data_IF_630283986629
#
_entry.id   IF_630283986629
#
_cell.length_a   1.000
_cell.length_b   1.000
_cell.length_c   1.000
_cell.angle_alpha   90.00
_cell.angle_beta   90.00
_cell.angle_gamma   90.00
#
_symmetry.space_group_name_H-M   'P 1'
#
loop_
_entity.id
_entity.type
_entity.pdbx_description
1 polymer ?
#
# COMPACT_ATOMS: atom_id res chain seq x y z
N UNK A 1 -17.35 61.88 -46.11
CA UNK A 1 -16.31 61.90 -44.95
C UNK A 1 -16.20 59.98 -45.21
N UNK A 2 -15.35 59.36 -45.97
CA UNK A 2 -15.25 58.54 -46.76
C UNK A 2 -15.33 57.43 -45.89
N UNK A 3 -15.99 56.02 -46.62
CA UNK A 3 -15.67 54.90 -46.28
C UNK A 3 -15.40 54.33 -47.42
N UNK A 4 -14.93 53.19 -47.01
CA UNK A 4 -14.17 52.04 -48.15
C UNK A 4 -12.81 51.87 -48.13
N UNK A 5 -12.13 50.73 -48.42
CA UNK A 5 -10.75 50.34 -48.71
C UNK A 5 -9.84 49.52 -48.00
N UNK A 6 -9.84 47.90 -47.89
CA UNK A 6 -8.78 47.03 -47.48
C UNK A 6 -8.20 47.01 -49.03
N UNK A 7 -6.84 46.66 -49.29
CA UNK A 7 -6.31 45.61 -49.71
C UNK A 7 -5.22 44.62 -49.32
N UNK A 8 -5.05 43.04 -48.99
CA UNK A 8 -4.02 42.53 -49.53
C UNK A 8 -2.77 43.18 -49.33
N UNK A 9 -1.94 41.78 -48.99
CA UNK A 9 -1.14 40.91 -49.32
C UNK A 9 0.66 41.04 -48.46
N UNK A 10 1.05 40.12 -47.69
CA UNK A 10 2.48 40.11 -47.41
C UNK A 10 2.32 38.89 -46.67
N UNK A 11 3.48 37.75 -47.56
CA UNK A 11 3.21 36.25 -47.22
C UNK A 11 4.49 35.95 -46.58
N UNK A 12 4.53 34.80 -45.75
CA UNK A 12 5.42 34.01 -45.45
C UNK A 12 4.73 32.65 -44.35
N UNK A 13 4.68 32.03 -44.91
CA UNK A 13 5.13 30.68 -44.71
C UNK A 13 5.71 30.21 -43.49
N UNK A 14 5.63 29.17 -42.85
CA UNK A 14 4.94 27.66 -43.24
C UNK A 14 5.97 26.80 -42.35
N UNK A 15 4.48 25.93 -41.42
CA UNK A 15 4.70 24.94 -40.81
C UNK A 15 3.60 23.81 -40.34
N UNK A 16 3.68 22.82 -40.58
CA UNK A 16 2.20 21.72 -40.44
C UNK A 16 3.09 21.60 -39.14
N UNK A 17 2.05 21.38 -38.12
CA UNK A 17 1.86 20.03 -37.05
C UNK A 17 0.29 19.32 -36.97
N UNK A 18 0.11 17.99 -37.63
CA UNK A 18 -1.00 17.45 -37.90
C UNK A 18 -0.43 15.89 -36.71
N UNK A 19 -1.69 15.88 -35.96
CA UNK A 19 -1.79 14.58 -35.54
C UNK A 19 -0.71 13.82 -34.50
N UNK A 20 -1.72 12.83 -33.57
CA UNK A 20 -0.80 11.79 -32.92
C UNK A 20 -1.22 11.03 -31.64
N UNK A 21 -2.47 10.50 -32.08
CA UNK A 21 -3.14 9.55 -31.13
C UNK A 21 -1.47 8.58 -30.69
N UNK A 22 -1.83 7.93 -29.64
CA UNK A 22 -0.75 7.18 -29.02
C UNK A 22 -1.14 5.96 -28.08
N UNK A 23 -1.60 4.98 -28.91
CA UNK A 23 -1.57 3.37 -29.21
C UNK A 23 -0.77 3.12 -28.34
N UNK A 24 -1.03 2.12 -27.02
CA UNK A 24 -0.06 1.03 -26.72
C UNK A 24 1.02 0.37 -27.13
N UNK A 25 1.31 -0.14 -26.05
CA UNK A 25 2.10 -1.45 -25.81
C UNK A 25 3.76 -1.84 -25.80
N UNK A 26 4.14 -2.33 -25.21
CA UNK A 26 5.13 -3.14 -24.72
C UNK A 26 6.43 -3.24 -25.63
N UNK A 27 7.36 -3.07 -25.26
CA UNK A 27 8.75 -4.32 -25.67
C UNK A 27 9.94 -4.01 -24.69
N UNK A 28 9.78 -5.16 -23.58
CA UNK A 28 11.36 -5.56 -23.33
C UNK A 28 12.53 -5.38 -23.87
N UNK A 29 13.34 -4.08 -24.41
CA UNK A 29 14.57 -4.99 -24.51
C UNK A 29 15.75 -4.64 -23.84
N UNK A 30 16.51 -5.78 -23.79
CA UNK A 30 17.21 -6.40 -23.10
C UNK A 30 18.80 -5.37 -24.23
N UNK A 31 19.03 -4.73 -23.39
CA UNK A 31 20.65 -3.70 -23.82
C UNK A 31 21.77 -3.97 -22.59
N UNK A 32 22.57 -4.31 -23.36
CA UNK A 32 23.49 -5.31 -22.01
C UNK A 32 25.07 -3.74 -22.27
N UNK A 33 25.30 -3.53 -21.32
CA UNK A 33 26.58 -2.84 -21.07
C UNK A 33 26.96 -1.80 -22.02
N UNK A 34 27.06 -0.45 -20.92
CA UNK A 34 27.89 1.09 -20.69
C UNK A 34 27.01 1.39 -19.04
N UNK A 35 28.12 1.94 -19.20
CA UNK A 35 28.55 2.87 -17.90
C UNK A 35 28.22 4.04 -18.20
N UNK A 36 26.76 4.34 -18.18
CA UNK A 36 25.94 5.78 -17.92
C UNK A 36 25.43 5.95 -16.74
N UNK A 37 25.20 7.20 -16.39
CA UNK A 37 24.73 7.81 -14.59
C UNK A 37 23.72 6.66 -14.50
N UNK A 38 23.86 5.81 -13.44
CA UNK A 38 22.53 5.21 -12.87
C UNK A 38 20.95 6.75 -12.98
N UNK A 39 20.40 5.82 -13.59
CA UNK A 39 19.24 6.47 -13.45
C UNK A 39 18.54 6.44 -11.79
N UNK A 40 17.13 7.24 -12.10
CA UNK A 40 16.97 6.78 -10.62
C UNK A 40 15.75 6.89 -10.08
N UNK A 41 15.35 5.81 -9.11
CA UNK A 41 13.88 5.69 -8.83
C UNK A 41 13.34 6.70 -7.89
N UNK A 42 12.21 7.00 -8.51
CA UNK A 42 11.74 7.70 -7.43
C UNK A 42 10.67 7.54 -6.79
N UNK A 43 11.17 7.21 -5.55
CA UNK A 43 9.83 6.58 -4.14
C UNK A 43 8.62 7.51 -3.97
N UNK A 44 7.53 6.93 -3.96
CA UNK A 44 6.69 8.23 -3.51
C UNK A 44 5.43 6.95 -2.95
N UNK A 45 5.59 7.28 -1.90
CA UNK A 45 4.33 6.52 -0.52
C UNK A 45 3.70 7.36 0.16
N UNK A 46 2.45 6.69 0.59
CA UNK A 46 1.99 7.46 1.68
C UNK A 46 2.06 6.44 3.08
N UNK A 47 1.61 6.97 4.56
CA UNK A 47 1.81 6.24 5.44
C UNK A 47 0.55 6.68 6.31
N UNK A 48 0.02 6.09 7.04
CA UNK A 48 -1.35 6.20 7.59
C UNK A 48 -0.60 6.49 9.72
N UNK A 49 -0.11 7.80 10.15
CA UNK A 49 0.28 7.46 11.36
C UNK A 49 -1.31 7.93 12.97
N UNK A 50 -1.11 7.50 13.50
CA UNK A 50 -1.63 7.82 14.46
C UNK A 50 -0.91 9.30 15.49
N UNK A 51 -1.61 10.29 15.46
CA UNK A 51 -0.90 11.19 16.54
C UNK A 51 -1.17 11.39 17.32
N UNK A 52 -1.12 11.38 18.76
CA UNK A 52 -1.79 11.75 19.69
C UNK A 52 -1.26 13.15 20.19
N UNK A 53 -2.75 14.08 19.83
CA UNK A 53 -2.07 15.48 19.61
C UNK A 53 -2.69 16.16 20.85
N UNK A 54 -1.49 17.19 21.38
CA UNK A 54 -2.11 18.47 22.64
C UNK A 54 -1.58 19.71 21.67
N UNK A 55 -3.07 20.51 22.21
CA UNK A 55 -2.21 22.06 21.07
C UNK A 55 -2.84 22.84 22.28
N UNK A 56 -1.97 23.42 22.64
CA UNK A 56 -1.93 25.12 23.52
C UNK A 56 -2.20 24.34 24.70
N UNK A 57 -2.10 23.17 25.03
CA UNK A 57 -2.99 23.06 25.92
C UNK A 57 -4.03 21.96 26.20
N UNK A 58 -4.40 22.20 25.22
CA UNK A 58 -5.79 21.51 24.96
C UNK A 58 -5.53 19.73 24.43
N UNK A 59 -6.07 19.01 24.88
CA UNK A 59 -5.55 17.44 24.94
C UNK A 59 -6.75 17.30 23.63
N UNK A 60 -6.37 17.11 22.17
CA UNK A 60 -7.15 16.37 21.00
C UNK A 60 -7.38 14.89 21.17
N UNK A 61 -6.71 13.94 21.30
CA UNK A 61 -6.05 13.05 21.33
C UNK A 61 -5.86 12.36 20.05
N UNK A 62 -5.70 10.77 19.68
CA UNK A 62 -4.99 10.23 18.65
C UNK A 62 -5.63 11.13 17.74
N UNK A 63 -4.97 11.24 16.17
CA UNK A 63 -5.44 11.59 15.25
C UNK A 63 -4.34 11.21 14.02
N UNK A 64 -5.36 10.78 13.31
CA UNK A 64 -4.82 10.02 11.77
C UNK A 64 -4.26 11.06 10.89
N UNK A 65 -3.12 11.28 10.94
CA UNK A 65 -2.22 11.96 10.26
C UNK A 65 -1.55 10.81 8.70
N UNK A 66 -2.11 11.50 7.22
CA UNK A 66 -1.57 11.11 6.50
C UNK A 66 -0.27 11.90 5.90
N UNK A 67 1.01 10.25 6.16
CA UNK A 67 2.37 11.33 5.29
C UNK A 67 2.79 10.66 4.10
N UNK A 68 2.51 11.42 3.50
CA UNK A 68 3.28 11.03 1.83
C UNK A 68 4.49 11.44 1.89
N UNK A 69 5.64 10.14 1.76
CA UNK A 69 6.71 10.62 1.62
C UNK A 69 7.36 10.56 0.13
N UNK A 70 8.16 11.46 0.01
CA UNK A 70 8.78 11.36 -1.58
C UNK A 70 9.92 11.71 -1.38
N UNK A 71 11.22 10.57 -2.01
CA UNK A 71 12.32 10.58 -2.30
C UNK A 71 12.93 9.99 -3.20
N UNK A 72 14.08 11.12 -4.33
CA UNK A 72 14.81 10.32 -5.20
C UNK A 72 15.63 9.01 -4.75
N UNK A 73 15.84 8.17 -5.14
CA UNK A 73 17.06 7.19 -4.77
C UNK A 73 17.83 6.43 -5.54
N UNK A 74 18.59 6.29 -5.72
CA UNK A 74 19.76 5.17 -6.89
C UNK A 74 18.98 4.00 -7.66
N UNK A 75 18.87 3.88 -8.55
CA UNK A 75 18.53 2.31 -9.04
C UNK A 75 19.24 1.23 -8.74
N UNK A 76 20.32 1.48 -8.54
CA UNK A 76 21.16 0.30 -7.87
C UNK A 76 22.42 0.67 -6.90
N UNK A 77 22.65 -0.50 -6.10
CA UNK A 77 24.07 0.05 -4.83
C UNK A 77 25.20 -1.13 -4.94
N UNK A 78 26.17 -0.71 -4.59
CA UNK A 78 26.96 -1.75 -4.27
C UNK A 78 27.53 -1.59 -2.86
N UNK A 79 28.16 -2.86 -2.32
CA UNK A 79 28.32 -3.15 -1.30
C UNK A 79 29.17 -1.99 -0.77
N UNK A 80 29.55 -1.57 0.40
CA UNK A 80 30.12 -0.34 0.60
C UNK A 80 30.51 1.07 -0.03
N UNK A 81 29.52 1.13 -0.71
CA UNK A 81 29.14 2.35 -1.39
C UNK A 81 28.15 3.78 -0.09
N UNK A 82 28.78 5.01 -0.36
CA UNK A 82 28.57 5.67 0.23
C UNK A 82 27.50 6.54 -1.15
N UNK A 83 26.20 6.46 -0.27
CA UNK A 83 24.80 7.73 -0.79
C UNK A 83 24.53 8.56 -0.15
N UNK A 84 25.13 9.74 -1.16
CA UNK A 84 25.09 11.09 -0.44
C UNK A 84 24.00 11.74 0.04
N UNK A 85 24.34 12.70 1.18
CA UNK A 85 23.20 13.36 1.72
C UNK A 85 22.13 13.64 0.65
N UNK A 86 20.58 13.68 1.10
CA UNK A 86 19.53 13.59 -0.24
C UNK A 86 18.25 14.54 0.54
N UNK A 87 17.48 15.36 0.27
CA UNK A 87 16.34 16.30 0.36
C UNK A 87 15.45 15.04 0.12
N UNK A 88 14.64 14.96 0.90
CA UNK A 88 13.34 14.07 1.54
C UNK A 88 12.36 15.05 1.60
N UNK A 89 10.95 15.07 0.22
CA UNK A 89 9.84 16.00 0.47
C UNK A 89 8.85 14.95 1.16
N UNK A 90 8.16 15.98 2.34
CA UNK A 90 7.07 15.01 2.77
C UNK A 90 6.16 16.17 2.89
N UNK A 91 4.74 15.78 2.89
CA UNK A 91 3.44 16.14 2.25
C UNK A 91 2.50 15.49 3.90
N UNK A 92 2.21 16.13 5.19
CA UNK A 92 1.24 15.73 6.00
C UNK A 92 -0.04 16.10 5.71
N UNK A 93 -0.88 15.20 5.47
CA UNK A 93 -2.50 15.28 5.28
C UNK A 93 -3.14 15.72 6.80
N UNK A 94 -3.28 16.82 7.24
CA UNK A 94 -3.94 16.47 8.51
C UNK A 94 -5.71 16.22 8.24
N UNK A 95 -6.25 15.98 9.62
CA UNK A 95 -7.50 15.40 9.26
C UNK A 95 -8.88 16.83 9.96
N UNK A 96 -9.87 16.36 9.68
CA UNK A 96 -10.66 17.50 8.85
C UNK A 96 -11.10 17.92 10.91
N UNK A 97 -11.05 16.64 12.01
CA UNK A 97 -10.90 17.19 13.14
C UNK A 97 -10.00 18.30 13.48
N UNK A 98 -9.01 17.69 13.15
CA UNK A 98 -7.50 18.80 13.53
C UNK A 98 -7.44 20.32 13.01
N UNK A 99 -8.17 20.01 11.90
CA UNK A 99 -8.40 21.58 10.98
C UNK A 99 -9.74 22.34 11.84
N UNK A 100 -11.10 21.86 12.10
CA UNK A 100 -11.81 22.26 13.14
C UNK A 100 -11.40 22.75 14.31
N UNK A 101 -10.82 22.22 15.12
CA UNK A 101 -10.05 22.62 16.09
C UNK A 101 -9.06 23.27 16.05
N UNK A 102 -8.26 23.40 15.14
CA UNK A 102 -7.61 24.45 15.27
C UNK A 102 -7.77 25.90 15.03
N UNK A 103 -8.95 25.67 13.84
CA UNK A 103 -9.47 26.91 13.03
C UNK A 103 -10.48 28.01 13.98
N UNK A 104 -11.29 26.56 14.40
CA UNK A 104 -12.24 27.09 15.22
C UNK A 104 -12.25 27.18 16.80
N UNK A 105 -11.81 25.85 17.13
CA UNK A 105 -11.63 26.96 18.59
C UNK A 105 -10.60 27.49 19.10
N UNK A 106 -9.12 27.37 18.48
CA UNK A 106 -8.18 27.67 19.05
C UNK A 106 -7.63 29.05 18.47
N UNK A 107 -8.78 29.60 16.70
CA UNK A 107 -9.08 30.36 16.24
C UNK A 107 -7.18 30.81 15.60
N UNK A 108 -6.36 29.97 15.41
CA UNK A 108 -5.26 29.59 14.85
C UNK A 108 -5.61 29.96 13.01
N UNK A 109 -4.57 30.43 12.12
CA UNK A 109 -4.88 30.86 10.39
C UNK A 109 -3.61 29.91 10.07
N UNK A 110 -2.15 29.99 10.65
CA UNK A 110 -1.37 29.08 10.29
C UNK A 110 -0.49 28.05 10.99
N UNK A 111 0.36 26.97 11.03
CA UNK A 111 0.15 25.96 11.32
C UNK A 111 1.74 26.10 10.91
N UNK A 112 3.03 25.33 11.73
CA UNK A 112 4.28 25.57 10.90
C UNK A 112 5.14 24.10 12.46
N UNK A 113 5.99 23.64 12.01
CA UNK A 113 6.66 22.68 12.71
C UNK A 113 7.72 21.65 12.40
N UNK A 114 8.28 21.49 13.47
CA UNK A 114 9.24 20.10 13.04
C UNK A 114 9.87 19.16 13.73
N UNK A 115 10.20 18.32 13.51
CA UNK A 115 10.70 16.95 14.07
C UNK A 115 11.87 16.68 14.05
N UNK A 116 12.34 16.18 15.40
CA UNK A 116 13.91 16.15 15.51
C UNK A 116 14.20 14.73 15.85
N UNK A 117 13.34 13.69 15.90
CA UNK A 117 13.68 11.99 16.11
C UNK A 117 13.28 11.14 15.12
N UNK A 118 12.66 11.91 13.87
CA UNK A 118 12.05 11.31 12.68
C UNK A 118 13.38 10.64 12.33
N UNK A 119 13.38 9.13 12.21
CA UNK A 119 14.56 7.94 11.87
C UNK A 119 14.37 6.98 10.98
N UNK A 120 14.31 7.09 9.64
CA UNK A 120 14.25 6.32 9.19
C UNK A 120 15.52 4.92 9.17
N UNK A 121 15.40 3.60 8.82
CA UNK A 121 15.86 2.87 8.73
C UNK A 121 16.02 1.79 7.81
N UNK A 122 17.22 1.12 7.59
CA UNK A 122 17.68 0.74 6.39
C UNK A 122 18.14 -1.03 6.62
N UNK A 123 17.55 -1.90 6.18
CA UNK A 123 18.15 -3.43 5.96
C UNK A 123 18.98 -3.94 4.88
N UNK A 124 19.36 -4.74 4.85
CA UNK A 124 19.87 -5.20 3.51
C UNK A 124 20.17 -6.91 3.63
N UNK A 125 19.81 -7.61 2.58
CA UNK A 125 20.08 -8.96 2.53
C UNK A 125 21.61 -9.49 2.86
N UNK A 126 21.47 -10.39 4.14
CA UNK A 126 22.89 -10.80 4.38
C UNK A 126 23.04 -9.77 5.35
N UNK A 127 23.06 -8.62 5.67
CA UNK A 127 23.28 -8.09 6.52
C UNK A 127 22.11 -8.22 7.89
N UNK A 128 22.52 -8.59 9.16
CA UNK A 128 21.99 -9.07 10.06
C UNK A 128 21.48 -7.92 10.94
N UNK A 129 22.15 -6.53 10.59
CA UNK A 129 22.12 -4.96 11.64
C UNK A 129 20.93 -4.61 10.88
N UNK A 130 20.86 -3.36 11.93
CA UNK A 130 19.54 -2.45 10.80
C UNK A 130 20.04 -0.95 11.33
N UNK A 131 20.34 -0.37 10.36
CA UNK A 131 21.10 1.16 10.86
C UNK A 131 20.02 2.04 10.78
N UNK A 132 19.91 2.68 11.50
CA UNK A 132 19.05 4.03 12.13
C UNK A 132 19.26 5.39 11.16
N UNK A 133 18.70 5.76 10.77
CA UNK A 133 19.42 7.40 10.24
C UNK A 133 18.41 8.30 10.47
N UNK A 134 18.86 9.29 11.21
CA UNK A 134 17.71 10.74 11.51
C UNK A 134 17.74 11.45 10.22
N UNK A 135 16.41 11.94 10.02
CA UNK A 135 15.99 13.02 9.18
C UNK A 135 16.44 14.10 9.86
N UNK A 136 17.38 15.29 9.41
CA UNK A 136 18.03 16.71 9.30
C UNK A 136 17.12 17.76 8.84
N UNK A 137 16.85 18.37 9.70
CA UNK A 137 16.65 19.98 9.39
C UNK A 137 14.79 19.57 8.95
N UNK A 138 14.34 18.43 9.42
CA UNK A 138 13.27 18.20 9.08
C UNK A 138 12.02 18.99 9.50
N UNK A 139 11.33 19.59 8.87
CA UNK A 139 10.90 21.27 9.13
C UNK A 139 9.37 21.66 8.02
N UNK A 140 8.10 22.02 8.35
CA UNK A 140 7.65 22.33 7.56
C UNK A 140 7.75 23.90 7.89
N UNK A 141 7.50 24.56 7.06
CA UNK A 141 7.42 26.67 7.09
C UNK A 141 5.69 26.66 8.02
N UNK A 142 5.77 27.57 8.11
CA UNK A 142 3.93 28.46 8.10
C UNK A 142 3.30 28.09 7.45
N UNK A 143 1.88 27.53 7.04
CA UNK A 143 0.98 27.14 6.07
C UNK A 143 -0.37 27.62 6.23
N UNK A 144 -1.23 28.05 5.60
CA UNK A 144 -2.12 28.22 5.88
C UNK A 144 -3.29 27.22 6.42
N UNK A 145 -4.06 27.21 7.72
CA UNK A 145 -4.70 26.25 8.04
C UNK A 145 -6.29 26.87 7.50
N UNK A 146 -6.76 25.58 6.89
CA UNK A 146 -8.08 25.72 6.08
C UNK A 146 -9.32 26.25 6.41
N UNK A 147 -9.61 27.37 5.99
CA UNK A 147 -11.29 28.38 6.70
C UNK A 147 -12.37 27.37 6.40
N UNK A 148 -12.45 26.97 5.24
CA UNK A 148 -13.71 26.30 4.72
C UNK A 148 -13.46 24.48 5.03
N UNK A 149 -14.81 23.82 5.78
CA UNK A 149 -14.76 22.54 6.13
C UNK A 149 -14.51 21.76 4.83
N UNK A 150 -13.63 20.81 4.79
CA UNK A 150 -13.69 19.51 3.92
C UNK A 150 -12.16 20.28 2.77
N UNK A 151 -11.90 21.18 2.76
CA UNK A 151 -10.70 21.67 2.05
C UNK A 151 -9.63 20.71 2.78
N UNK A 152 -8.46 20.12 1.93
CA UNK A 152 -7.48 19.28 2.45
C UNK A 152 -6.37 20.45 3.15
N UNK A 153 -5.90 19.76 4.43
CA UNK A 153 -4.97 20.76 4.88
C UNK A 153 -3.47 19.84 5.18
N UNK A 154 -2.92 20.46 3.83
CA UNK A 154 -1.70 19.64 4.01
C UNK A 154 -0.27 20.75 4.30
N UNK A 155 0.72 20.08 4.64
CA UNK A 155 1.24 20.83 5.00
C UNK A 155 3.04 20.12 4.62
N UNK A 156 3.33 20.98 3.25
CA UNK A 156 4.55 20.50 2.86
C UNK A 156 6.07 20.82 4.10
N UNK A 157 6.62 19.61 4.41
CA UNK A 157 7.79 19.38 5.05
C UNK A 157 8.70 18.93 4.23
N UNK A 158 10.25 19.11 4.26
CA UNK A 158 11.66 19.24 3.94
C UNK A 158 12.21 18.99 4.69
N UNK A 159 12.96 18.00 4.85
CA UNK A 159 14.18 17.19 5.67
C UNK A 159 15.61 17.01 4.96
N UNK A 160 16.24 16.45 5.10
CA UNK A 160 17.73 16.05 5.12
C UNK A 160 17.85 14.88 5.23
N UNK A 161 18.03 13.33 4.61
CA UNK A 161 18.50 12.34 4.81
C UNK A 161 20.06 12.41 4.62
N UNK A 162 20.91 12.01 6.10
CA UNK A 162 22.30 11.89 6.11
C UNK A 162 22.83 11.04 5.13
N UNK A 163 23.85 11.09 4.65
CA UNK A 163 24.81 9.82 3.80
C UNK A 163 24.59 8.40 4.29
N UNK A 164 24.18 7.43 3.92
CA UNK A 164 24.15 6.03 4.09
C UNK A 164 25.04 5.47 3.56
N UNK A 165 25.55 4.60 4.52
CA UNK A 165 26.66 3.79 3.65
C UNK A 165 25.98 2.34 3.68
N UNK A 166 25.92 1.92 2.38
CA UNK A 166 25.54 0.44 1.93
C UNK A 166 26.50 -0.59 3.27
N UNK A 167 26.04 -1.64 3.99
CA UNK A 167 26.93 -2.40 4.44
C UNK A 167 27.81 -3.44 3.22
N UNK A 168 28.87 -3.68 3.90
CA UNK A 168 30.16 -3.97 3.12
C UNK A 168 29.98 -5.35 3.12
N UNK A 169 29.18 -6.11 3.66
CA UNK A 169 29.00 -7.49 3.83
C UNK A 169 27.40 -7.73 3.52
N UNK A 170 26.44 -7.16 2.67
CA UNK A 170 25.57 -7.05 1.82
C UNK A 170 25.85 -8.04 0.82
N UNK A 171 24.90 -8.83 0.54
CA UNK A 171 24.73 -9.58 -0.38
C UNK A 171 24.91 -9.02 -1.59
N UNK A 172 25.35 -9.54 -2.78
CA UNK A 172 25.59 -9.05 -4.02
C UNK A 172 24.47 -9.61 -4.88
N UNK A 173 23.45 -8.97 -5.46
CA UNK A 173 21.99 -9.44 -5.79
C UNK A 173 21.30 -9.63 -4.83
N UNK A 174 21.31 -8.90 -4.39
CA UNK A 174 20.11 -9.20 -2.83
C UNK A 174 19.28 -7.84 -3.35
N UNK A 175 18.83 -6.94 -2.22
CA UNK A 175 18.09 -5.35 -2.08
C UNK A 175 18.11 -5.14 -0.63
N UNK A 176 18.46 -3.64 -0.72
CA UNK A 176 18.21 -2.95 0.88
C UNK A 176 16.97 -2.50 0.56
N UNK A 177 16.20 -2.26 1.89
CA UNK A 177 15.07 -1.68 2.38
C UNK A 177 14.98 -0.54 3.24
N UNK A 178 14.59 0.15 2.27
CA UNK A 178 14.16 1.58 3.58
C UNK A 178 12.64 1.46 4.04
N UNK A 179 13.20 1.65 5.37
CA UNK A 179 11.84 1.68 6.10
C UNK A 179 11.89 3.03 7.20
N UNK A 180 9.99 3.41 6.92
CA UNK A 180 9.56 4.63 8.06
C UNK A 180 9.71 4.72 9.12
N UNK A 181 9.73 5.26 9.80
CA UNK A 181 10.00 5.41 11.36
C UNK A 181 8.61 4.81 11.66
N UNK A 182 8.87 4.20 12.79
CA UNK A 182 7.80 3.21 13.53
C UNK A 182 7.02 4.35 14.58
N UNK A 183 7.81 5.12 14.93
CA UNK A 183 7.28 6.55 15.61
C UNK A 183 8.33 7.89 15.43
N UNK A 184 7.56 9.01 15.94
CA UNK A 184 8.38 9.83 16.05
C UNK A 184 7.26 10.88 16.36
N UNK A 185 8.18 12.14 16.60
CA UNK A 185 8.14 13.58 17.61
C UNK A 185 7.82 15.07 17.26
N UNK A 186 6.59 15.54 16.98
CA UNK A 186 6.21 17.00 16.13
C UNK A 186 6.03 17.69 16.98
N UNK A 187 6.99 18.41 17.18
CA UNK A 187 6.82 20.04 17.87
C UNK A 187 6.20 21.08 16.63
N UNK A 188 5.18 21.61 17.32
CA UNK A 188 4.85 23.06 16.15
C UNK A 188 4.06 23.67 16.69
N UNK A 189 3.76 24.91 16.44
CA UNK A 189 3.46 26.14 16.60
C UNK A 189 2.25 26.77 15.93
N UNK A 190 1.24 27.36 16.35
CA UNK A 190 0.31 28.06 15.56
C UNK A 190 -0.07 29.87 15.56
N UNK A 191 -0.56 30.48 14.59
CA UNK A 191 -0.12 31.32 14.21
C UNK A 191 -2.03 32.06 14.53
N UNK A 192 -2.19 33.09 14.72
CA UNK A 192 -3.40 33.98 14.82
C UNK A 192 -3.37 34.62 13.66
N UNK A 193 -4.85 35.35 13.23
CA UNK A 193 -4.62 36.14 12.27
C UNK A 193 -3.76 37.35 12.42
N UNK A 194 -3.32 37.82 13.69
CA UNK A 194 -2.54 39.04 13.56
C UNK A 194 -0.81 38.18 13.42
N UNK A 195 -0.58 37.21 13.74
CA UNK A 195 0.81 36.49 13.56
C UNK A 195 0.97 36.12 15.07
N UNK A 196 0.58 36.40 16.16
CA UNK A 196 0.88 35.78 16.99
C UNK A 196 0.84 34.61 17.75
N UNK A 197 1.48 34.02 18.40
CA UNK A 197 1.52 32.50 19.11
C UNK A 197 0.19 32.23 19.80
N UNK A 198 -0.39 31.09 19.43
CA UNK A 198 -1.61 30.76 20.10
C UNK A 198 -0.63 29.72 21.33
N UNK A 199 -1.09 29.88 22.15
CA UNK A 199 -0.86 29.39 23.49
C UNK A 199 0.90 28.73 23.59
N UNK A 200 1.64 29.79 22.65
CA UNK A 200 3.14 29.90 23.14
C UNK A 200 4.03 29.37 22.01
N UNK A 201 5.39 29.70 21.72
CA UNK A 201 5.84 28.98 20.43
C UNK A 201 6.15 27.64 21.18
N UNK A 202 6.11 26.03 20.03
CA UNK A 202 5.92 25.43 20.35
C UNK A 202 5.13 24.77 21.01
N UNK A 203 3.69 25.51 21.23
CA UNK A 203 2.71 24.49 22.28
C UNK A 203 1.91 23.59 21.56
N UNK A 204 2.81 23.42 20.56
CA UNK A 204 1.59 22.06 19.85
C UNK A 204 2.60 21.00 19.97
N UNK A 205 2.37 19.54 20.57
CA UNK A 205 3.06 18.39 20.45
C UNK A 205 2.43 17.54 19.94
N UNK A 206 2.70 16.57 18.78
CA UNK A 206 2.21 15.46 18.37
C UNK A 206 3.38 14.11 18.90
N UNK A 207 2.78 13.11 19.00
CA UNK A 207 3.30 11.78 19.54
C UNK A 207 3.17 10.43 18.21
N UNK A 208 3.54 10.40 17.50
CA UNK A 208 2.77 9.83 16.23
C UNK A 208 3.70 8.27 16.58
N UNK A 209 2.44 7.75 15.59
CA UNK A 209 3.24 6.09 15.79
C UNK A 209 2.26 5.70 14.50
N UNK A 210 3.49 4.82 13.80
CA UNK A 210 2.86 4.19 12.60
C UNK A 210 1.52 3.20 12.47
N UNK A 211 0.09 3.00 12.04
CA UNK A 211 -0.70 2.41 12.35
C UNK A 211 -1.10 1.32 11.27
N UNK A 212 0.02 1.29 10.30
CA UNK A 212 0.03 -0.21 9.79
C UNK A 212 1.54 -0.94 9.64
N UNK A 213 1.19 -2.17 9.56
CA UNK A 213 2.55 -3.51 9.54
C UNK A 213 3.56 -3.53 8.70
N UNK A 214 3.09 -2.38 7.42
CA UNK A 214 4.04 -2.29 6.47
C UNK A 214 5.00 -0.91 6.60
N UNK A 215 5.90 -1.08 6.91
CA UNK A 215 7.21 0.54 7.10
C UNK A 215 7.84 0.47 6.31
N UNK A 216 7.56 -0.20 4.61
CA UNK A 216 8.43 -0.60 3.84
C UNK A 216 7.88 0.81 2.78
N UNK A 217 9.09 1.63 2.87
CA UNK A 217 8.95 2.56 1.85
C UNK A 217 9.35 2.24 0.00
N UNK A 218 10.40 1.74 0.59
CA UNK A 218 10.82 1.08 -0.71
C UNK A 218 12.34 0.32 -0.76
N UNK A 219 12.75 -0.10 -1.63
CA UNK A 219 13.99 -1.19 -1.99
C UNK A 219 14.33 -1.23 -3.14
N UNK A 220 15.70 -0.85 -2.57
CA UNK A 220 16.83 -0.63 -3.84
C UNK A 220 18.23 -1.86 -4.10
N UNK A 221 18.21 -2.61 -5.02
CA UNK A 221 18.96 -3.75 -5.51
C UNK A 221 20.34 -3.20 -5.35
N UNK A 222 21.11 -4.68 -4.83
CA UNK A 222 22.31 -4.39 -4.70
C UNK A 222 23.08 -4.90 -5.95
N UNK A 223 24.20 -4.08 -6.75
CA UNK A 223 24.71 -5.40 -7.70
C UNK A 223 25.32 -6.48 -7.63
N UNK A 224 25.00 -6.94 -9.08
CA UNK A 224 25.61 -8.63 -8.54
C UNK A 224 27.25 -8.27 -8.80
N UNK A 225 28.12 -8.76 -8.24
CA UNK A 225 29.16 -8.61 -8.11
C UNK A 225 29.36 -8.63 -9.71
N UNK A 226 30.63 -8.48 -10.57
CA UNK A 226 31.01 -8.36 -11.98
C UNK A 226 31.23 -10.19 -12.19
N UNK A 227 31.19 -11.15 -12.57
CA UNK A 227 31.57 -12.03 -12.96
C UNK A 227 32.56 -11.71 -13.76
N UNK A 228 33.86 -12.17 -13.35
CA UNK A 228 35.32 -11.67 -14.35
C UNK A 228 34.86 -12.93 -15.81
N UNK A 229 34.43 -12.20 -16.99
CA UNK A 229 35.22 -13.09 -17.61
C UNK A 229 36.16 -14.24 -18.01
N UNK A 230 35.77 -15.61 -18.00
CA UNK A 230 36.56 -16.71 -18.31
C UNK A 230 37.95 -16.12 -19.37
N UNK A 231 39.08 -15.85 -18.25
CA UNK A 231 39.88 -15.48 -18.91
C UNK A 231 40.50 -16.55 -19.44
N UNK A 232 40.48 -16.35 -20.68
CA UNK A 232 40.72 -17.30 -21.98
C UNK A 232 42.08 -16.53 -21.93
N UNK A 233 43.27 -17.65 -21.55
CA UNK A 233 44.85 -17.28 -22.10
C UNK A 233 44.81 -17.21 -23.22
N UNK A 234 45.54 -16.63 -23.43
CA UNK A 234 45.38 -16.65 -25.41
C UNK A 234 46.66 -18.11 -25.23
N UNK A 235 46.10 -18.83 -25.95
CA UNK A 235 47.06 -20.26 -26.12
C UNK A 235 48.07 -19.63 -27.32
N UNK A 236 49.04 -19.72 -27.25
CA UNK A 236 50.39 -19.52 -28.28
C UNK A 236 49.68 -19.99 -29.70
N UNK A 237 50.08 -19.46 -30.90
CA UNK A 237 49.51 -19.85 -32.35
C UNK A 237 50.52 -21.27 -32.45
N UNK A 238 50.52 -22.10 -33.02
CA UNK A 238 51.34 -22.90 -32.97
C UNK A 238 52.62 -22.39 -34.24
N UNK A 239 54.01 -22.40 -34.16
CA UNK A 239 55.08 -22.40 -35.18
C UNK A 239 54.79 -23.27 -35.98
N UNK A 240 54.09 -22.98 -37.28
CA UNK A 240 54.27 -24.00 -38.70
C UNK A 240 55.72 -23.06 -39.70
N UNK A 241 56.66 -24.28 -39.15
CA UNK A 241 57.57 -23.99 -40.66
C UNK A 241 57.36 -23.81 -41.74
N UNK A 242 57.78 -23.18 -42.50
CA UNK A 242 57.14 -23.12 -44.08
C UNK A 242 58.54 -24.42 -44.60
N UNK A 243 57.41 -25.67 -45.68
CA UNK A 243 57.78 -26.13 -46.50
C UNK A 243 57.69 -25.81 -47.89
N UNK A 244 58.32 -25.76 -48.59
CA UNK A 244 58.34 -25.80 -50.20
C UNK A 244 57.17 -26.66 -50.91
N UNK A 245 56.82 -25.81 -52.15
CA UNK A 245 55.86 -26.29 -53.01
C UNK A 245 56.19 -27.27 -54.03
N UNK A 246 55.44 -28.66 -54.10
CA UNK A 246 55.38 -29.28 -55.38
C UNK A 246 54.47 -28.77 -55.89
N UNK A 247 55.04 -28.34 -57.51
CA UNK A 247 54.43 -28.72 -58.96
C UNK A 247 54.11 -29.82 -59.58
N UNK A 248 52.82 -29.82 -60.20
CA UNK A 248 52.33 -31.04 -61.68
C UNK A 248 51.53 -31.65 -60.61
N UNK A 249 50.43 -32.33 -61.44
CA UNK A 249 50.35 -31.94 -63.13
C UNK A 249 48.44 -32.35 -63.07
N UNK A 250 47.00 -32.07 -63.78
CA UNK A 250 45.99 -31.83 -63.94
C UNK A 250 45.47 -33.09 -63.93
N UNK A 251 44.16 -33.54 -63.17
CA UNK A 251 43.21 -34.76 -63.89
C UNK A 251 42.03 -34.58 -63.70
N UNK A 252 41.46 -33.79 -64.29
CA UNK A 252 39.80 -34.48 -64.45
C UNK A 252 39.13 -36.29 -64.95
N UNK A 253 37.84 -36.04 -64.44
CA UNK A 253 37.47 -35.76 -63.56
C UNK A 253 36.62 -37.53 -63.22
N UNK A 254 35.69 -37.18 -61.87
CA UNK A 254 34.59 -38.46 -62.28
C UNK A 254 33.01 -37.65 -62.32
N UNK A 255 32.09 -38.01 -62.98
CA UNK A 255 31.07 -37.52 -63.10
C UNK A 255 30.15 -38.07 -62.14
N UNK A 256 29.34 -37.54 -61.40
CA UNK A 256 28.33 -38.03 -60.29
C UNK A 256 26.86 -37.45 -60.90
N UNK A 257 25.99 -38.00 -60.78
CA UNK A 257 24.74 -37.30 -61.12
C UNK A 257 23.72 -37.09 -59.73
N UNK A 258 23.22 -35.77 -60.71
CA UNK A 258 22.28 -35.02 -59.52
C UNK A 258 21.26 -35.89 -58.79
N UNK A 259 21.72 -36.27 -57.49
CA UNK A 259 20.16 -36.55 -56.65
C UNK A 259 19.47 -35.93 -56.09
N UNK A 260 18.10 -35.96 -55.89
CA UNK A 260 16.79 -34.92 -56.10
C UNK A 260 17.05 -34.30 -54.39
N UNK A 261 16.65 -33.55 -54.26
CA UNK A 261 16.60 -32.66 -52.88
C UNK A 261 15.58 -33.65 -52.18
N UNK A 262 16.21 -33.76 -50.62
CA UNK A 262 14.90 -34.30 -49.89
C UNK A 262 13.83 -33.25 -49.80
N UNK A 263 12.70 -33.90 -50.01
CA UNK A 263 11.40 -32.74 -49.22
C UNK A 263 11.54 -33.30 -47.67
N UNK A 264 11.73 -31.54 -47.32
CA UNK A 264 11.65 -31.53 -45.61
C UNK A 264 10.12 -31.47 -45.16
N UNK A 265 9.36 -32.57 -44.48
CA UNK A 265 7.97 -32.45 -43.78
C UNK A 265 8.46 -31.32 -43.26
N UNK A 266 7.39 -30.20 -42.89
CA UNK A 266 7.67 -29.67 -41.84
C UNK A 266 6.88 -29.80 -40.33
N UNK A 267 7.77 -30.28 -39.90
CA UNK A 267 7.31 -30.88 -38.47
C UNK A 267 6.43 -29.77 -37.54
N UNK A 268 5.53 -30.70 -36.83
CA UNK A 268 4.02 -29.46 -36.64
C UNK A 268 5.16 -29.14 -35.08
N UNK A 269 4.64 -27.58 -34.51
CA UNK A 269 5.01 -26.91 -33.56
C UNK A 269 4.85 -27.61 -32.62
N UNK A 270 6.06 -27.94 -31.25
CA UNK A 270 5.33 -28.89 -30.16
C UNK A 270 3.95 -27.90 -29.69
N UNK A 271 3.40 -28.78 -29.57
CA UNK A 271 2.07 -28.46 -28.53
C UNK A 271 2.24 -28.30 -27.02
N UNK A 272 2.27 -26.98 -26.36
CA UNK A 272 2.29 -27.10 -25.19
C UNK A 272 1.78 -27.89 -24.01
N UNK A 273 2.23 -28.25 -23.51
CA UNK A 273 1.74 -28.99 -22.48
C UNK A 273 1.44 -27.83 -21.18
N UNK A 274 0.68 -27.38 -20.94
CA UNK A 274 0.57 -26.20 -19.73
C UNK A 274 0.73 -27.64 -18.48
N UNK A 275 2.31 -26.66 -17.74
CA UNK A 275 2.74 -26.52 -16.85
C UNK A 275 1.72 -26.23 -15.59
N UNK A 276 1.26 -27.37 -15.12
CA UNK A 276 0.33 -27.34 -13.87
C UNK A 276 1.18 -26.23 -12.80
N UNK A 277 -0.11 -25.40 -12.81
CA UNK A 277 0.48 -24.08 -11.71
C UNK A 277 0.69 -24.50 -10.81
N UNK A 278 1.73 -23.72 -9.99
CA UNK A 278 2.12 -23.87 -8.82
C UNK A 278 1.03 -24.08 -7.87
N UNK A 279 1.28 -24.85 -6.45
CA UNK A 279 0.32 -25.20 -5.56
C UNK A 279 0.12 -23.87 -4.55
N UNK A 280 -0.64 -23.44 -4.48
CA UNK A 280 -1.25 -22.27 -3.53
C UNK A 280 -0.30 -21.29 -3.16
N UNK A 281 -0.69 -20.18 -4.31
CA UNK A 281 -0.14 -18.77 -3.99
C UNK A 281 -0.54 -18.04 -2.89
N UNK A 282 0.21 -17.45 -1.65
CA UNK A 282 -0.63 -16.95 -1.19
C UNK A 282 -0.89 -15.82 -1.66
N UNK A 283 -2.27 -15.19 -1.22
CA UNK A 283 -2.88 -14.02 -1.58
C UNK A 283 -3.04 -12.89 -0.60
N UNK A 284 -2.85 -11.44 -0.56
CA UNK A 284 -4.17 -10.71 0.29
C UNK A 284 -5.07 -10.18 -0.82
N UNK A 285 -6.39 -10.28 -0.26
CA UNK A 285 -7.74 -9.10 -0.66
C UNK A 285 -7.85 -8.32 -0.21
N UNK A 286 -7.49 -6.74 -0.06
CA UNK A 286 -8.29 -5.82 0.28
C UNK A 286 -9.64 -6.29 0.59
N UNK A 287 -10.44 -5.92 1.90
CA UNK A 287 -11.92 -6.46 1.60
C UNK A 287 -12.27 -4.38 2.17
N UNK A 288 -13.89 -4.38 1.48
CA UNK A 288 -14.08 -2.68 2.23
C UNK A 288 -15.41 -3.02 2.05
N UNK A 289 -16.42 -2.46 2.73
CA UNK A 289 -17.33 -2.66 2.92
C UNK A 289 -18.56 -2.49 3.47
N UNK A 290 -20.01 -2.54 3.87
CA UNK A 290 -20.84 -2.44 4.91
C UNK A 290 -21.39 -3.39 5.28
N UNK A 291 -22.11 -3.55 6.68
CA UNK A 291 -22.96 -4.47 7.37
C UNK A 291 -23.77 -3.79 8.15
N UNK A 292 -25.60 -3.36 7.50
CA UNK A 292 -26.49 -3.37 7.79
C UNK A 292 -26.95 -4.05 9.20
N UNK A 293 -27.56 -3.27 9.92
CA UNK A 293 -27.96 -4.04 11.33
C UNK A 293 -29.57 -4.29 11.39
N UNK A 294 -30.66 -4.74 10.88
CA UNK A 294 -32.13 -5.20 11.11
C UNK A 294 -32.76 -4.31 11.55
N UNK A 295 -32.36 -4.63 13.00
CA UNK A 295 -32.64 -3.69 14.16
C UNK A 295 -32.73 -2.56 14.88
N UNK A 296 -31.57 -1.44 14.50
CA UNK A 296 -31.32 -0.06 15.07
C UNK A 296 -31.28 0.50 13.26
N UNK A 297 -31.46 0.04 12.68
CA UNK A 297 -31.36 0.91 10.88
C UNK A 297 -29.97 1.40 10.74
N UNK A 298 -29.04 0.80 11.31
CA UNK A 298 -27.35 1.21 11.64
C UNK A 298 -26.65 0.82 10.81
N UNK A 299 -25.69 1.27 9.78
CA UNK A 299 -24.49 0.84 9.45
C UNK A 299 -23.39 0.83 9.72
N UNK A 300 -22.98 -0.52 9.77
CA UNK A 300 -21.17 -0.73 10.31
C UNK A 300 -20.14 -0.65 8.83
N UNK A 301 -19.26 -0.07 8.51
CA UNK A 301 -18.56 0.28 8.15
C UNK A 301 -17.33 -0.71 8.17
N UNK A 302 -17.11 -2.04 6.93
CA UNK A 302 -16.08 -2.78 7.53
C UNK A 302 -14.83 -2.24 6.34
N UNK A 303 -13.23 -2.46 6.91
CA UNK A 303 -12.46 -2.43 6.23
C UNK A 303 -11.67 -3.62 6.60
N UNK A 304 -10.83 -4.01 6.05
CA UNK A 304 -9.33 -5.03 6.48
C UNK A 304 -9.07 -5.81 4.86
N UNK A 305 -7.93 -7.28 5.48
CA UNK A 305 -8.02 -8.13 4.73
C UNK A 305 -8.25 -9.15 4.74
N UNK A 306 -8.15 -10.04 3.85
CA UNK A 306 -8.64 -11.56 3.53
C UNK A 306 -7.35 -12.01 3.12
N UNK A 307 -6.36 -12.63 3.98
CA UNK A 307 -5.22 -13.04 3.40
C UNK A 307 -5.81 -14.80 2.99
N UNK A 308 -4.94 -15.83 2.10
CA UNK A 308 -5.43 -16.90 1.95
C UNK A 308 -4.68 -17.85 1.05
N UNK A 309 -4.34 -19.16 0.99
CA UNK A 309 -4.22 -19.82 -0.36
C UNK A 309 -4.98 -19.92 -1.79
N UNK A 310 -4.63 -19.44 -2.30
CA UNK A 310 -5.32 -18.91 -3.96
C UNK A 310 -5.04 -20.55 -5.10
N UNK A 311 -5.96 -21.05 -5.25
CA UNK A 311 -5.91 -22.13 -5.92
C UNK A 311 -6.81 -22.13 -7.18
N UNK A 312 -5.69 -21.73 -8.52
CA UNK A 312 -6.72 -21.73 -9.81
C UNK A 312 -7.34 -23.04 -10.33
N UNK A 313 -7.02 -24.33 -9.91
CA UNK A 313 -7.36 -25.43 -10.04
C UNK A 313 -8.95 -24.97 -10.51
N UNK A 314 -9.77 -26.00 -10.89
CA UNK A 314 -11.21 -26.12 -11.42
C UNK A 314 -11.74 -26.90 -10.04
N UNK A 315 -12.79 -26.37 -9.51
CA UNK A 315 -12.98 -24.72 -9.22
C UNK A 315 -11.86 -23.88 -8.46
N UNK A 316 -11.54 -22.73 -8.53
CA UNK A 316 -10.93 -21.82 -8.30
C UNK A 316 -11.39 -21.85 -6.89
N UNK A 317 -10.44 -21.57 -5.65
CA UNK A 317 -10.89 -21.74 -3.87
C UNK A 317 -9.68 -20.70 -3.60
N UNK A 318 -10.11 -20.26 -2.52
CA UNK A 318 -9.67 -19.72 -1.31
C UNK A 318 -9.51 -20.55 -0.18
N UNK A 319 -8.41 -20.90 0.30
CA UNK A 319 -8.18 -22.26 1.87
C UNK A 319 -7.28 -21.14 2.12
N UNK A 320 -7.62 -21.39 3.76
CA UNK A 320 -6.90 -21.23 5.01
C UNK A 320 -6.85 -19.87 4.57
N UNK A 321 -7.78 -19.24 4.81
CA UNK A 321 -8.33 -17.76 4.55
C UNK A 321 -8.11 -16.90 6.31
N UNK A 322 -7.37 -16.25 6.24
CA UNK A 322 -7.13 -15.33 7.54
C UNK A 322 -7.78 -13.69 7.22
N UNK A 323 -9.26 -13.33 8.07
CA UNK A 323 -9.49 -12.32 8.04
C UNK A 323 -9.42 -11.58 9.12
N UNK A 324 -8.90 -10.61 8.75
CA UNK A 324 -8.34 -9.71 9.83
C UNK A 324 -9.43 -8.20 9.25
N UNK A 325 -10.18 -7.48 10.60
CA UNK A 325 -10.57 -6.61 10.28
C UNK A 325 -10.60 -5.73 11.00
N UNK A 326 -10.33 -4.66 10.59
CA UNK A 326 -9.97 -3.54 11.31
C UNK A 326 -10.81 -3.52 12.24
N UNK A 327 -10.40 -2.67 13.89
CA UNK A 327 -11.30 -2.61 14.57
C UNK A 327 -12.81 -1.27 14.67
N UNK A 328 -13.86 -2.02 14.33
CA UNK A 328 -15.07 -0.99 13.83
C UNK A 328 -15.70 -0.25 15.27
N UNK A 329 -15.77 1.41 15.11
CA UNK A 329 -16.64 1.64 16.16
C UNK A 329 -17.89 1.86 15.51
N UNK A 330 -18.43 1.44 16.24
CA UNK A 330 -19.97 2.00 16.16
C UNK A 330 -20.89 3.19 17.30
N UNK A 331 -21.24 4.23 16.92
CA UNK A 331 -22.34 4.58 17.92
C UNK A 331 -23.61 4.03 17.66
N UNK A 332 -24.36 3.66 19.27
CA UNK A 332 -25.64 3.13 19.33
C UNK A 332 -26.00 4.14 20.11
N UNK A 333 -26.99 4.37 20.43
CA UNK A 333 -27.51 5.00 21.00
C UNK A 333 -29.08 4.26 21.72
N UNK A 334 -28.28 3.90 23.56
CA UNK A 334 -28.81 2.50 24.12
C UNK A 334 -30.22 3.55 24.66
N UNK A 335 -31.25 3.18 23.94
CA UNK A 335 -32.77 3.82 24.09
C UNK A 335 -33.00 2.71 25.34
N UNK A 336 -32.86 3.42 26.63
CA UNK A 336 -33.13 3.18 28.55
C UNK A 336 -32.18 3.55 29.24
N UNK A 337 -30.98 4.08 29.50
CA UNK A 337 -30.58 4.18 30.96
C UNK A 337 -30.61 5.67 30.87
N UNK A 338 -31.28 6.50 31.76
CA UNK A 338 -31.67 8.03 31.95
C UNK A 338 -29.92 8.31 32.41
N UNK A 339 -29.46 9.56 32.15
CA UNK A 339 -28.35 9.92 32.02
C UNK A 339 -27.17 9.30 31.76
N UNK A 340 -26.68 8.39 30.65
CA UNK A 340 -25.88 7.77 29.90
C UNK A 340 -25.68 8.41 28.42
N UNK A 341 -26.72 9.66 27.73
CA UNK A 341 -26.12 10.27 26.70
C UNK A 341 -25.99 8.85 25.69
N UNK A 342 -25.33 9.24 24.54
CA UNK A 342 -25.09 8.59 23.17
C UNK A 342 -23.43 7.65 23.49
N UNK A 343 -23.72 6.41 23.16
CA UNK A 343 -22.68 5.55 23.42
C UNK A 343 -22.01 5.28 22.22
N UNK A 344 -20.34 5.20 22.50
CA UNK A 344 -19.92 4.24 21.33
C UNK A 344 -19.15 3.27 22.04
N UNK A 345 -19.58 2.15 21.33
CA UNK A 345 -19.57 0.61 21.08
C UNK A 345 -18.34 0.20 20.27
N UNK A 346 -17.00 0.03 21.06
CA UNK A 346 -15.72 -0.77 19.82
C UNK A 346 -16.11 -2.24 19.51
N UNK A 347 -16.23 -2.68 18.53
CA UNK A 347 -16.27 -3.98 17.97
C UNK A 347 -15.66 -4.59 17.27
N UNK A 348 -15.46 -5.79 17.68
CA UNK A 348 -14.01 -6.38 17.12
C UNK A 348 -15.01 -7.85 16.09
N UNK A 349 -14.11 -7.89 14.97
CA UNK A 349 -14.94 -9.64 14.15
C UNK A 349 -13.78 -10.19 14.98
N UNK A 350 -13.97 -11.28 15.48
CA UNK A 350 -12.90 -12.31 15.75
C UNK A 350 -13.41 -13.80 14.91
N UNK A 351 -12.55 -13.99 13.55
CA UNK A 351 -12.76 -14.72 13.04
C UNK A 351 -12.64 -16.43 13.79
N UNK A 352 -13.54 -17.10 13.58
CA UNK A 352 -13.00 -18.89 14.92
C UNK A 352 -12.55 -19.78 13.53
N UNK A 353 -13.03 -19.82 12.60
CA UNK A 353 -12.73 -20.41 11.17
C UNK A 353 -12.39 -19.87 10.29
N UNK A 354 -11.23 -21.06 9.89
CA UNK A 354 -10.28 -20.00 8.45
C UNK A 354 -11.66 -19.90 7.19
N UNK A 355 -11.45 -18.48 6.52
CA UNK A 355 -12.37 -18.76 5.59
C UNK A 355 -12.54 -19.04 4.39
N UNK A 356 -13.25 -19.71 4.25
CA UNK A 356 -13.36 -20.65 2.40
C UNK A 356 -13.98 -20.26 1.07
N UNK A 357 -13.12 -19.81 -0.04
CA UNK A 357 -14.33 -19.78 -1.08
C UNK A 357 -13.85 -20.34 -2.17
N UNK A 358 -14.84 -20.86 -2.94
CA UNK A 358 -15.16 -21.46 -4.17
C UNK A 358 -16.21 -20.99 -5.38
N UNK A 359 -15.66 -21.04 -6.28
CA UNK A 359 -15.97 -20.68 -7.52
C UNK A 359 -17.16 -21.77 -7.89
N UNK A 360 -18.57 -21.77 -8.00
CA UNK A 360 -19.44 -22.73 -8.81
C UNK A 360 -19.29 -22.93 -10.35
N UNK A 361 -20.22 -23.52 -11.29
CA UNK A 361 -19.70 -23.78 -12.32
C UNK A 361 -20.20 -22.85 -13.21
N UNK A 362 -20.91 -21.39 -12.97
CA UNK A 362 -20.94 -20.46 -13.33
C UNK A 362 -19.74 -19.04 -13.49
N UNK A 363 -18.93 -19.51 -12.51
CA UNK A 363 -17.83 -18.49 -11.83
C UNK A 363 -18.00 -17.64 -11.15
N UNK A 364 -19.42 -17.76 -10.22
CA UNK A 364 -19.72 -17.43 -8.93
C UNK A 364 -19.20 -17.45 -8.10
N UNK A 365 -19.03 -16.71 -6.87
CA UNK A 365 -17.96 -17.17 -5.93
C UNK A 365 -18.68 -17.15 -4.49
N UNK A 366 -18.77 -18.40 -4.11
CA UNK A 366 -19.38 -18.35 -2.28
C UNK A 366 -18.21 -18.42 -1.71
N UNK A 367 -18.28 -17.52 -0.54
CA UNK A 367 -17.29 -17.66 0.94
C UNK A 367 -17.95 -18.11 1.76
N UNK A 368 -17.28 -18.98 2.60
CA UNK A 368 -17.97 -19.06 3.63
C UNK A 368 -17.23 -18.17 5.24
N UNK A 369 -17.79 -17.76 5.85
CA UNK A 369 -17.29 -17.22 7.21
C UNK A 369 -18.05 -17.87 8.25
N UNK A 370 -16.81 -17.68 9.42
CA UNK A 370 -17.01 -18.19 10.75
C UNK A 370 -16.59 -16.88 11.40
N UNK A 371 -17.32 -16.36 12.57
CA UNK A 371 -16.65 -15.27 13.74
C UNK A 371 -17.83 -14.74 14.70
N UNK A 372 -16.83 -14.47 15.71
CA UNK A 372 -17.63 -13.75 16.79
C UNK A 372 -17.68 -12.05 16.95
N UNK A 373 -18.73 -11.40 17.56
CA UNK A 373 -18.32 -10.31 17.56
C UNK A 373 -18.23 -9.87 19.05
N UNK A 374 -16.81 -9.31 18.88
CA UNK A 374 -16.45 -9.16 20.48
C UNK A 374 -16.46 -7.79 20.64
N UNK A 375 -17.01 -6.74 21.88
CA UNK A 375 -17.50 -5.61 22.17
C UNK A 375 -16.61 -5.45 23.14
N UNK A 376 -15.13 -4.95 23.02
CA UNK A 376 -14.21 -5.19 24.07
C UNK A 376 -14.25 -3.74 25.23
N UNK A 377 -15.02 -3.09 24.53
CA UNK A 377 -15.41 -1.44 24.94
C UNK A 377 -16.90 -1.23 24.64
N UNK A 378 -17.40 -0.07 25.87
CA UNK A 378 -18.57 0.25 25.51
C UNK A 378 -18.13 2.20 26.16
N UNK A 379 -18.15 2.92 25.87
CA UNK A 379 -18.17 4.31 26.67
C UNK A 379 -19.41 5.02 25.90
N UNK A 380 -19.30 5.70 27.30
CA UNK A 380 -21.15 6.70 27.47
C UNK A 380 -20.10 7.90 27.26
N UNK A 381 -20.89 8.84 26.38
CA UNK A 381 -20.32 10.62 26.02
C UNK A 381 -20.20 11.10 27.34
N UNK A 382 -21.36 10.63 28.70
CA UNK A 382 -21.46 11.43 29.62
C UNK A 382 -20.37 10.61 30.50
N UNK A 383 -19.88 9.72 30.42
CA UNK A 383 -18.77 8.59 31.34
C UNK A 383 -17.40 8.34 30.38
N UNK A 384 -17.07 9.15 29.51
CA UNK A 384 -16.39 8.13 28.73
C UNK A 384 -15.05 7.26 29.12
N UNK A 385 -14.57 7.58 30.60
CA UNK A 385 -13.28 7.20 31.27
C UNK A 385 -14.01 5.55 31.64
N UNK A 386 -15.53 4.98 31.62
CA UNK A 386 -16.13 3.90 32.38
C UNK A 386 -16.24 3.36 31.05
N UNK A 387 -15.70 1.50 30.86
CA UNK A 387 -16.22 1.11 30.19
C UNK A 387 -17.26 0.77 30.79
N UNK A 388 -18.44 0.13 29.82
CA UNK A 388 -20.09 -0.51 30.59
C UNK A 388 -19.79 -1.94 30.20
N UNK A 389 -19.34 -2.31 29.76
CA UNK A 389 -19.05 -3.85 29.27
C UNK A 389 -17.59 -4.54 30.11
N UNK A 390 -17.87 -5.62 30.59
CA UNK A 390 -16.64 -6.40 30.57
C UNK A 390 -15.86 -6.64 29.14
N UNK A 391 -14.18 -7.03 29.39
CA UNK A 391 -13.46 -7.04 27.93
C UNK A 391 -14.05 -8.09 27.08
N UNK A 392 -14.62 -9.24 27.88
CA UNK A 392 -15.04 -10.75 27.69
C UNK A 392 -16.35 -10.61 27.18
N UNK A 393 -16.98 -9.53 26.94
CA UNK A 393 -18.57 -9.01 26.41
C UNK A 393 -18.59 -9.62 24.75
N UNK A 394 -19.38 -10.38 24.04
CA UNK A 394 -19.49 -10.88 22.86
C UNK A 394 -20.31 -11.98 22.71
N UNK A 395 -20.55 -12.20 21.48
CA UNK A 395 -21.71 -13.04 20.66
C UNK A 395 -20.90 -14.45 20.92
N UNK A 396 -22.11 -15.57 20.73
CA UNK A 396 -21.45 -17.06 20.08
C UNK A 396 -20.98 -16.92 18.91
N UNK A 397 -20.57 -17.86 18.11
CA UNK A 397 -20.27 -18.12 17.38
C UNK A 397 -21.53 -17.44 15.92
N UNK A 398 -20.91 -16.85 14.75
CA UNK A 398 -22.23 -16.43 13.76
C UNK A 398 -21.19 -17.35 12.27
N UNK A 399 -22.17 -17.72 11.70
CA UNK A 399 -21.96 -18.50 10.42
C UNK A 399 -22.56 -18.35 9.48
N UNK A 400 -22.07 -17.84 8.32
CA UNK A 400 -22.67 -16.94 6.93
C UNK A 400 -21.80 -17.39 5.65
N UNK A 401 -22.70 -17.40 4.27
CA UNK A 401 -22.32 -17.81 3.71
C UNK A 401 -22.42 -16.30 2.77
N UNK A 402 -21.58 -15.70 1.88
CA UNK A 402 -21.68 -14.67 1.05
C UNK A 402 -21.50 -15.36 -0.22
N UNK A 403 -21.78 -14.53 -1.03
CA UNK A 403 -22.40 -14.94 -2.62
C UNK A 403 -21.94 -13.36 -3.43
N UNK A 404 -21.33 -14.22 -4.58
CA UNK A 404 -20.96 -12.50 -5.21
C UNK A 404 -21.96 -12.61 -6.81
N UNK A 405 -22.06 -11.14 -6.32
CA UNK A 405 -23.37 -10.27 -7.86
C UNK A 405 -22.58 -10.37 -8.89
N UNK A 406 -20.63 -10.80 -9.15
CA UNK A 406 -20.00 -10.57 -10.33
C UNK A 406 -19.18 -11.98 -10.58
N UNK A 407 -18.63 -12.34 -11.78
CA UNK A 407 -18.06 -13.51 -11.58
C UNK A 407 -16.49 -13.10 -11.25
N UNK A 408 -15.62 -14.44 -11.08
CA UNK A 408 -14.55 -14.35 -10.52
C UNK A 408 -13.60 -13.47 -11.80
N UNK A 409 -12.76 -12.42 -11.33
CA UNK A 409 -11.41 -12.29 -12.00
C UNK A 409 -9.93 -11.99 -10.97
N UNK A 410 -8.95 -12.32 -11.62
CA UNK A 410 -7.92 -12.07 -11.22
C UNK A 410 -7.52 -10.01 -10.62
N UNK A 411 -7.83 -9.42 -12.08
CA UNK A 411 -7.50 -8.30 -11.74
C UNK A 411 -9.23 -7.40 -11.28
N UNK A 412 -9.89 -7.88 -11.40
CA UNK A 412 -10.99 -6.98 -10.59
C UNK A 412 -11.53 -7.47 -9.45
N UNK A 413 -12.42 -6.27 -9.08
CA UNK A 413 -12.78 -6.82 -7.72
C UNK A 413 -14.24 -7.38 -7.74
N UNK A 414 -14.40 -8.15 -6.38
CA UNK A 414 -15.41 -9.27 -6.22
C UNK A 414 -16.37 -8.71 -5.23
N UNK A 415 -17.43 -8.61 -5.88
CA UNK A 415 -18.39 -8.17 -4.93
C UNK A 415 -19.51 -9.04 -4.13
N UNK A 416 -19.26 -9.40 -2.84
CA UNK A 416 -20.11 -9.96 -2.02
C UNK A 416 -21.26 -9.60 -1.36
N UNK A 417 -22.07 -10.18 -1.51
CA UNK A 417 -23.53 -10.06 -0.34
C UNK A 417 -24.00 -11.40 0.35
N UNK A 418 -24.13 -11.01 1.61
CA UNK A 418 -25.42 -12.26 2.02
C UNK A 418 -25.56 -12.01 3.59
N UNK A 419 -26.28 -12.80 4.45
CA UNK A 419 -27.01 -12.19 5.62
C UNK A 419 -26.64 -12.71 6.30
N UNK A 420 -26.41 -12.40 7.88
CA UNK A 420 -26.30 -12.97 9.01
C UNK A 420 -26.86 -12.78 10.28
N UNK A 421 -27.16 -13.86 10.90
CA UNK A 421 -28.27 -13.66 12.53
C UNK A 421 -27.41 -13.30 13.52
N UNK A 422 -27.04 -12.07 14.48
CA UNK A 422 -26.70 -11.94 15.50
C UNK A 422 -27.21 -12.98 16.53
N UNK A 423 -26.33 -14.08 17.27
CA UNK A 423 -26.73 -14.81 18.42
C UNK A 423 -26.64 -13.49 19.82
N UNK A 424 -27.15 -14.13 20.42
CA UNK A 424 -27.57 -13.48 21.80
C UNK A 424 -25.93 -13.02 22.80
N UNK A 425 -25.56 -11.83 23.19
CA UNK A 425 -24.46 -11.37 24.02
C UNK A 425 -24.63 -12.43 25.16
N UNK A 426 -23.56 -12.60 25.49
CA UNK A 426 -22.68 -12.85 26.97
C UNK A 426 -21.80 -12.71 27.39
N UNK A 427 -21.40 -12.45 28.94
CA UNK A 427 -20.53 -11.64 29.70
C UNK A 427 -20.28 -9.80 29.28
N UNK A 428 -21.89 -9.94 28.87
CA UNK A 428 -21.57 -8.11 29.09
C UNK A 428 -21.94 -7.78 30.32
N UNK A 429 -22.39 -8.54 31.61
CA UNK A 429 -22.93 -7.54 32.46
C UNK A 429 -21.60 -7.18 33.53
N UNK A 430 -21.81 -5.93 33.62
CA UNK A 430 -21.28 -4.66 34.03
C UNK A 430 -21.84 -3.74 34.95
N UNK A 431 -21.85 -3.11 35.80
CA UNK A 431 -22.60 -2.07 36.62
C UNK A 431 -24.73 -2.43 36.03
N UNK A 432 -24.47 -3.22 35.63
CA UNK A 432 -26.47 -3.44 35.92
C UNK A 432 -26.47 -3.26 34.05
N UNK A 433 -25.64 -3.07 33.36
CA UNK A 433 -26.11 -3.52 31.94
C UNK A 433 -26.02 -4.94 31.64
N UNK A 434 -27.45 -5.45 31.31
CA UNK A 434 -27.73 -6.23 31.67
C UNK A 434 -27.10 -7.48 29.71
N UNK A 435 -27.06 -8.47 29.73
CA UNK A 435 -26.82 -9.33 28.64
C UNK A 435 -28.11 -9.13 27.87
N UNK A 436 -29.37 -9.50 28.32
CA UNK A 436 -30.42 -8.80 27.91
C UNK A 436 -30.91 -7.27 27.08
N UNK A 437 -30.16 -6.09 27.30
CA UNK A 437 -30.13 -5.05 26.70
C UNK A 437 -29.51 -5.10 25.18
N UNK A 438 -28.17 -5.44 25.25
CA UNK A 438 -27.34 -5.57 23.98
C UNK A 438 -28.49 -7.04 23.40
N UNK A 439 -28.85 -7.91 23.48
CA UNK A 439 -28.99 -9.24 23.09
C UNK A 439 -30.41 -8.54 22.48
N UNK A 440 -31.52 -7.46 23.23
CA UNK A 440 -32.67 -7.19 22.42
C UNK A 440 -32.48 -6.74 21.69
N UNK A 441 -31.22 -5.39 21.61
CA UNK A 441 -30.88 -4.34 20.62
C UNK A 441 -30.26 -4.55 19.25
N UNK A 442 -29.20 -5.85 19.58
CA UNK A 442 -28.59 -5.89 18.48
C UNK A 442 -28.83 -7.93 17.99
N UNK A 443 -29.39 -8.34 18.56
CA UNK A 443 -29.13 -10.04 18.45
C UNK A 443 -30.43 -10.05 17.50
N UNK A 444 -30.60 -10.94 16.15
CA UNK A 444 -31.83 -11.17 15.38
C UNK A 444 -31.29 -11.23 14.00
N UNK A 445 -32.03 -12.08 13.16
CA UNK A 445 -31.72 -12.19 11.78
C UNK A 445 -32.31 -11.36 10.94
N UNK A 446 -31.59 -11.08 10.07
CA UNK A 446 -32.09 -10.24 8.64
C UNK A 446 -30.83 -9.02 8.38
N UNK A 447 -29.96 -8.91 9.21
CA UNK A 447 -28.89 -8.63 8.94
C UNK A 447 -27.56 -8.52 7.36
N UNK A 448 -27.50 -7.38 6.99
CA UNK A 448 -26.93 -7.91 5.89
C UNK A 448 -25.26 -7.33 5.74
N UNK A 449 -24.53 -8.07 4.96
CA UNK A 449 -23.24 -7.97 4.72
C UNK A 449 -22.96 -7.94 3.57
N UNK A 450 -22.68 -6.40 3.23
CA UNK A 450 -22.05 -5.96 1.91
C UNK A 450 -20.31 -5.87 1.23
N UNK A 451 -19.74 -6.78 1.36
CA UNK A 451 -18.05 -6.17 1.17
C UNK A 451 -17.81 -6.70 -0.57
N UNK A 452 -16.87 -5.65 -0.86
CA UNK A 452 -15.99 -5.43 -2.08
C UNK A 452 -14.46 -6.13 -1.42
N UNK A 453 -14.16 -7.23 -2.21
CA UNK A 453 -12.98 -7.67 -2.28
C UNK A 453 -11.87 -7.88 -3.45
N UNK A 454 -10.48 -7.29 -3.27
CA UNK A 454 -9.82 -7.01 -4.41
C UNK A 454 -9.41 -5.54 -4.81
N UNK A 455 -8.70 -5.22 -6.16
CA UNK A 455 -7.76 -6.28 -6.64
C UNK A 455 -6.67 -7.53 -5.77
N UNK A 456 -6.65 -8.42 -6.39
CA UNK A 456 -6.03 -9.80 -5.74
C UNK A 456 -4.46 -9.27 -6.10
N UNK A 457 -3.67 -9.25 -4.54
CA UNK A 457 -2.22 -8.82 -4.33
C UNK A 457 -1.94 -9.79 -3.94
N UNK A 458 -0.50 -9.97 -4.56
CA UNK A 458 0.81 -10.85 -4.24
C UNK A 458 0.37 -10.65 -3.25
N UNK A 459 0.92 -12.03 -2.32
CA UNK A 459 1.08 -11.91 -0.89
C UNK A 459 2.90 -12.05 -1.02
N UNK A 460 3.74 -10.90 -0.63
CA UNK A 460 4.99 -11.35 -0.97
C UNK A 460 5.55 -12.25 -0.26
#
# INVERSE_FOLDING_TARGET
>A
MSDQQNPRLGRRQLSLAASGALIAGTALSAAVLGSGPAQAADLNQDFTYGCDTVAAGLPLGVQSVNVNAKVTVPDEVEPGEVIPTRKTQITLTLPETLRNATYGLLAARQAGGASEDAAITVTADGYSGEDSYTIQNLSAPFTPVPATAGDPWLIPTEGDVPAITVPADATPGGVTTIHMPGAFNITASLLNASGGYVGGEGAVTMACTLQGTDDVFGTVPIASEPTDPPTTEPTDPPTTEPTDPPTTEPTDPPTTEPTDPPTTEPTDPPTTDPTEPPAGSTVSLPISGTSELAKQDGTLDINGDLTGTLNLGPPVSLADGVLDIDQIEGHIRLLGIPGLGDTTSTINLIQTQPTTAVTDSEGYVTVDLAFKLGVPRVSSDLLPWINIVRSSCGTGEIQTTLRSTNTFSLDGTLNLVGEYTIPKFKNCDYLGARNALLTSLLSGSGNTLELEAGPIQSAG
#
